data_IF_490232043809
#
_entry.id   IF_490232043809
#
_cell.length_a   1.000
_cell.length_b   1.000
_cell.length_c   1.000
_cell.angle_alpha   90.00
_cell.angle_beta   90.00
_cell.angle_gamma   90.00
#
_symmetry.space_group_name_H-M   'P 1'
#
loop_
_entity.id
_entity.type
_entity.pdbx_description
1 polymer ?
#
# COMPACT_ATOMS: atom_id res chain seq x y z
N UNK A 1 18.19 22.43 -14.46
CA UNK A 1 18.75 20.97 -14.23
C UNK A 1 18.12 19.97 -13.17
N UNK A 2 18.31 20.24 -12.17
CA UNK A 2 17.39 19.56 -11.08
C UNK A 2 16.43 20.24 -10.00
N UNK A 3 16.78 21.63 -10.63
CA UNK A 3 15.82 22.25 -8.86
C UNK A 3 14.57 22.91 -9.39
N UNK A 4 14.31 22.41 -10.70
CA UNK A 4 13.30 22.85 -10.84
C UNK A 4 11.95 21.28 -11.14
N UNK A 5 12.26 20.61 -10.75
CA UNK A 5 11.39 19.35 -10.51
C UNK A 5 10.84 18.57 -9.25
N UNK A 6 11.02 19.43 -7.91
CA UNK A 6 10.82 19.07 -6.98
C UNK A 6 9.57 18.12 -6.42
N UNK A 7 8.21 18.79 -6.85
CA UNK A 7 7.45 17.88 -6.30
C UNK A 7 6.94 16.30 -6.71
N UNK A 8 6.97 16.39 -8.51
CA UNK A 8 6.91 16.00 -9.48
C UNK A 8 7.90 14.84 -9.31
N UNK A 9 9.35 14.90 -9.11
CA UNK A 9 10.69 14.31 -8.87
C UNK A 9 10.55 13.34 -7.49
N UNK A 10 10.16 13.98 -6.68
CA UNK A 10 10.01 13.22 -5.06
C UNK A 10 9.01 12.62 -5.02
N UNK A 11 7.79 12.89 -5.83
CA UNK A 11 6.51 11.74 -5.57
C UNK A 11 6.70 10.58 -6.61
N UNK A 12 7.41 10.89 -7.68
CA UNK A 12 8.00 10.14 -8.62
C UNK A 12 9.08 8.69 -8.01
N UNK A 13 9.96 9.70 -7.55
CA UNK A 13 10.67 8.60 -6.39
C UNK A 13 10.25 7.72 -5.22
N UNK A 14 9.44 8.58 -4.90
CA UNK A 14 8.79 7.89 -3.55
C UNK A 14 7.54 6.83 -4.00
N UNK A 15 7.11 6.74 -5.30
CA UNK A 15 6.17 5.44 -5.79
C UNK A 15 7.27 4.77 -6.67
N UNK A 16 8.62 5.13 -7.41
CA UNK A 16 9.62 4.09 -7.16
C UNK A 16 10.39 2.92 -5.93
N UNK A 17 10.68 3.96 -5.27
CA UNK A 17 10.90 3.41 -3.97
C UNK A 17 10.01 2.41 -3.36
N UNK A 18 8.33 2.61 -3.00
CA UNK A 18 7.85 1.97 -2.75
C UNK A 18 7.79 0.38 -3.89
N UNK A 19 7.34 0.36 -5.40
CA UNK A 19 7.34 -0.42 -6.22
C UNK A 19 8.68 -0.95 -6.15
N UNK A 20 10.02 -0.90 -6.03
CA UNK A 20 10.98 -1.33 -5.61
C UNK A 20 10.93 -2.63 -4.63
N UNK A 21 10.52 -1.63 -3.36
CA UNK A 21 10.19 -2.51 -2.31
C UNK A 21 9.19 -3.75 -2.27
N UNK A 22 8.49 -3.39 -3.35
CA UNK A 22 6.99 -4.72 -3.41
C UNK A 22 7.67 -5.44 -4.33
N UNK A 23 8.06 -5.17 -5.34
CA UNK A 23 8.62 -6.43 -6.20
C UNK A 23 9.49 -6.87 -5.54
N UNK A 24 10.78 -6.53 -4.71
CA UNK A 24 11.88 -7.00 -4.35
C UNK A 24 11.50 -8.02 -3.33
N UNK A 25 10.82 -7.79 -2.43
CA UNK A 25 9.52 -8.52 -1.31
C UNK A 25 8.92 -9.84 -2.06
N UNK A 26 7.93 -9.50 -3.65
CA UNK A 26 7.58 -10.76 -4.05
C UNK A 26 8.86 -11.44 -4.88
N UNK A 27 9.42 -10.93 -5.34
CA UNK A 27 10.49 -11.79 -5.91
C UNK A 27 11.21 -12.77 -4.62
N UNK A 28 11.56 -12.04 -3.53
CA UNK A 28 12.70 -13.31 -2.47
C UNK A 28 11.23 -14.26 -2.36
N UNK A 29 9.76 -13.92 -2.23
CA UNK A 29 9.03 -14.83 -1.72
C UNK A 29 8.67 -15.98 -2.58
N UNK A 30 9.51 -15.82 -4.10
CA UNK A 30 8.56 -16.69 -5.15
C UNK A 30 10.17 -17.20 -5.24
N UNK A 31 11.50 -17.03 -5.04
CA UNK A 31 13.03 -17.41 -4.76
C UNK A 31 12.52 -18.40 -3.35
N UNK A 32 11.73 -17.99 -2.43
CA UNK A 32 11.79 -19.14 -1.11
C UNK A 32 10.80 -20.17 -1.50
N UNK A 33 9.48 -19.71 -2.11
CA UNK A 33 7.93 -20.36 -2.02
C UNK A 33 8.38 -21.43 -3.46
N UNK A 34 9.04 -21.30 -3.96
CA UNK A 34 9.48 -22.10 -5.47
C UNK A 34 8.13 -21.29 -6.64
N UNK A 35 7.27 -21.23 -6.32
CA UNK A 35 5.52 -20.54 -7.10
C UNK A 35 4.88 -19.46 -6.52
N UNK A 36 4.37 -19.02 -7.41
CA UNK A 36 3.06 -18.07 -7.36
C UNK A 36 2.25 -18.72 -7.37
N UNK A 37 1.58 -19.48 -5.90
CA UNK A 37 0.40 -19.85 -5.84
C UNK A 37 -1.11 -19.39 -6.08
N UNK A 38 -0.87 -17.90 -6.71
CA UNK A 38 -1.91 -17.31 -7.11
C UNK A 38 -2.21 -16.98 -8.80
N UNK A 39 -1.35 -17.65 -9.17
CA UNK A 39 -1.02 -18.02 -10.78
C UNK A 39 -1.41 -19.43 -10.62
N UNK A 40 -1.82 -20.26 -10.33
CA UNK A 40 -1.60 -22.00 -10.48
C UNK A 40 -2.89 -22.23 -11.28
N UNK A 41 -3.98 -21.22 -11.09
CA UNK A 41 -5.34 -21.35 -11.88
C UNK A 41 -5.33 -20.82 -13.05
N UNK A 42 -4.72 -19.47 -13.61
CA UNK A 42 -4.50 -18.61 -14.58
C UNK A 42 -3.86 -19.14 -15.60
N UNK A 43 -2.38 -19.35 -15.27
CA UNK A 43 -1.39 -19.54 -16.09
C UNK A 43 -1.38 -20.18 -17.31
N UNK A 44 -2.42 -21.02 -17.73
CA UNK A 44 -2.78 -22.47 -18.08
C UNK A 44 -3.87 -21.94 -19.36
N UNK A 45 -4.44 -20.56 -19.43
CA UNK A 45 -5.07 -19.54 -19.95
C UNK A 45 -4.84 -18.40 -20.49
N UNK A 46 -3.78 -18.19 -21.52
CA UNK A 46 -3.59 -17.25 -21.69
C UNK A 46 -4.40 -15.63 -21.75
N UNK A 47 -5.50 -15.74 -22.30
CA UNK A 47 -6.72 -14.72 -22.24
C UNK A 47 -6.81 -14.49 -20.93
N UNK A 48 -7.27 -15.60 -20.30
CA UNK A 48 -7.22 -15.20 -18.54
C UNK A 48 -6.36 -14.52 -17.90
N UNK A 49 -4.74 -15.06 -17.99
CA UNK A 49 -3.41 -14.50 -17.95
C UNK A 49 -3.34 -12.94 -17.84
N UNK A 50 -3.45 -12.54 -19.64
CA UNK A 50 -3.71 -11.29 -20.23
C UNK A 50 -4.40 -10.77 -19.14
N UNK A 51 -5.44 -10.91 -19.16
CA UNK A 51 -6.46 -10.27 -18.20
C UNK A 51 -6.80 -9.89 -16.50
N UNK A 52 -5.52 -10.86 -16.21
CA UNK A 52 -5.45 -10.61 -14.64
C UNK A 52 -3.88 -9.59 -14.78
N UNK A 53 -3.16 -9.54 -15.69
CA UNK A 53 -2.50 -8.85 -15.33
C UNK A 53 -2.74 -7.40 -15.59
N UNK A 54 -3.80 -6.87 -17.13
CA UNK A 54 -4.53 -6.01 -17.10
C UNK A 54 -5.14 -5.45 -16.04
N UNK A 55 -6.04 -5.83 -15.28
CA UNK A 55 -6.17 -5.45 -13.82
C UNK A 55 -5.56 -5.06 -13.08
N UNK A 56 -4.03 -5.67 -13.10
CA UNK A 56 -3.13 -5.10 -11.96
C UNK A 56 -2.70 -3.98 -12.83
N UNK A 57 -2.30 -3.92 -14.21
CA UNK A 57 -1.77 -2.52 -14.31
C UNK A 57 -2.91 -1.55 -14.01
N UNK A 58 -4.06 -1.69 -14.35
CA UNK A 58 -5.66 -0.49 -14.40
C UNK A 58 -5.52 -0.33 -12.60
N UNK A 59 -4.86 -1.35 -11.57
CA UNK A 59 -5.14 -1.01 -9.87
C UNK A 59 -3.53 -0.06 -9.99
N UNK A 60 -2.53 0.09 -10.74
CA UNK A 60 -1.37 0.48 -10.23
C UNK A 60 -1.44 1.81 -11.09
N UNK A 61 -2.23 2.07 -11.93
CA UNK A 61 -2.42 3.21 -12.78
C UNK A 61 -3.60 4.45 -11.83
N UNK A 62 -4.47 3.23 -11.24
CA UNK A 62 -5.62 4.59 -10.52
C UNK A 62 -4.78 4.78 -9.21
N UNK A 63 -3.83 4.04 -8.63
CA UNK A 63 -3.15 3.79 -7.49
C UNK A 63 -2.35 5.60 -7.56
N UNK A 64 -1.95 5.09 -8.78
CA UNK A 64 -0.40 6.17 -9.13
C UNK A 64 -1.09 7.58 -9.77
N UNK A 65 -2.31 7.72 -10.21
CA UNK A 65 -2.97 8.22 -11.05
C UNK A 65 -2.42 10.18 -10.53
N UNK A 66 -2.82 10.35 -9.60
CA UNK A 66 -2.63 11.88 -8.98
C UNK A 66 -0.80 12.25 -8.98
N UNK A 67 -0.06 10.92 -9.22
CA UNK A 67 1.43 11.38 -9.49
C UNK A 67 1.77 11.10 -11.10
N UNK A 68 0.81 10.70 -11.82
CA UNK A 68 1.03 11.19 -13.20
C UNK A 68 0.64 12.35 -13.59
N UNK A 69 -0.46 12.49 -13.17
CA UNK A 69 -1.20 13.90 -13.53
C UNK A 69 -0.28 15.06 -13.33
N UNK A 70 0.55 15.27 -12.15
CA UNK A 70 1.47 16.14 -12.09
C UNK A 70 2.78 16.48 -12.86
N UNK A 71 3.02 14.92 -12.97
CA UNK A 71 4.26 14.93 -14.38
C UNK A 71 4.23 15.62 -15.14
N UNK A 72 2.98 14.71 -16.18
CA UNK A 72 2.61 15.56 -17.54
C UNK A 72 2.52 16.54 -17.49
N UNK A 73 1.68 17.48 -16.47
CA UNK A 73 1.10 19.08 -16.12
C UNK A 73 2.94 19.64 -16.13
N UNK A 74 3.36 19.29 -15.84
CA UNK A 74 5.04 20.00 -15.70
C UNK A 74 5.87 20.95 -16.97
N UNK A 75 5.51 19.09 -17.89
CA UNK A 75 6.15 19.56 -19.47
C UNK A 75 5.74 20.87 -19.77
N UNK A 76 4.33 21.67 -19.22
CA UNK A 76 3.64 22.86 -19.78
C UNK A 76 4.09 23.93 -19.00
N UNK A 77 4.58 23.92 -17.30
CA UNK A 77 4.90 25.33 -17.23
C UNK A 77 6.63 25.33 -16.69
N UNK A 78 6.83 26.94 -17.03
CA UNK A 78 8.10 27.36 -17.68
C UNK A 78 8.60 27.33 -16.10
N UNK A 79 9.40 27.10 -15.82
CA UNK A 79 11.07 27.90 -14.86
C UNK A 79 10.16 28.36 -13.72
N UNK A 80 10.30 28.28 -12.52
CA UNK A 80 10.26 29.04 -11.34
C UNK A 80 10.97 28.55 -10.11
N UNK A 81 11.13 28.25 -8.87
CA UNK A 81 11.87 28.31 -7.71
C UNK A 81 10.90 27.00 -7.15
N UNK A 82 11.57 25.62 -6.85
CA UNK A 82 10.34 25.06 -5.74
C UNK A 82 9.69 25.13 -4.29
N UNK A 83 8.93 25.86 -4.30
CA UNK A 83 9.20 26.03 -3.01
C UNK A 83 7.80 25.53 -2.38
N UNK A 84 8.10 23.98 -1.35
CA UNK A 84 7.43 23.52 -0.67
C UNK A 84 6.42 23.75 -0.30
N UNK A 85 5.10 23.79 -0.07
CA UNK A 85 3.71 24.18 0.59
C UNK A 85 3.89 23.34 2.17
N UNK A 86 2.66 23.62 3.09
CA UNK A 86 2.13 22.86 4.26
C UNK A 86 1.72 21.39 3.53
N UNK A 87 1.06 21.44 2.60
CA UNK A 87 0.75 20.02 1.94
C UNK A 87 1.68 19.03 1.55
N UNK A 88 2.84 19.71 0.71
CA UNK A 88 3.65 19.07 0.57
C UNK A 88 4.50 18.37 1.92
N UNK A 89 4.64 18.76 2.59
CA UNK A 89 5.06 18.69 4.07
C UNK A 89 4.65 17.93 4.62
N UNK A 90 3.21 17.78 4.82
CA UNK A 90 1.62 16.72 5.45
C UNK A 90 1.94 15.57 4.69
N UNK A 91 2.06 15.38 3.54
CA UNK A 91 1.71 14.55 2.67
C UNK A 91 2.85 13.47 2.48
N UNK A 92 4.10 14.82 2.70
CA UNK A 92 5.66 13.49 2.83
C UNK A 92 5.73 12.83 4.17
N UNK A 93 5.61 13.60 5.02
CA UNK A 93 5.50 12.57 6.47
C UNK A 93 4.54 12.18 6.28
N UNK A 94 3.31 11.65 6.22
CA UNK A 94 2.09 10.68 5.43
C UNK A 94 3.03 9.49 5.01
N UNK A 95 3.34 10.01 4.01
CA UNK A 95 3.93 8.97 3.39
C UNK A 95 5.27 8.12 3.44
N UNK A 96 6.34 9.13 4.63
CA UNK A 96 7.02 8.53 5.31
C UNK A 96 6.59 7.46 6.22
N UNK A 97 6.05 7.90 7.06
CA UNK A 97 5.06 7.09 8.22
C UNK A 97 4.59 5.95 7.36
N UNK A 98 3.78 6.01 6.68
CA UNK A 98 3.21 5.18 6.31
C UNK A 98 4.03 3.88 5.57
N UNK A 99 5.07 4.25 4.60
CA UNK A 99 6.33 3.35 4.40
C UNK A 99 6.74 2.70 5.42
N UNK A 100 7.52 3.52 6.13
CA UNK A 100 8.22 2.33 7.68
C UNK A 100 7.39 2.04 8.26
N UNK A 101 5.56 1.99 8.41
CA UNK A 101 4.97 1.66 9.48
C UNK A 101 4.88 0.24 8.62
N UNK A 102 4.84 0.21 6.86
CA UNK A 102 4.41 -1.28 6.36
C UNK A 102 5.65 -1.93 5.74
N UNK A 103 6.96 -1.24 5.93
CA UNK A 103 8.20 -1.96 6.13
C UNK A 103 8.30 -2.73 7.41
N UNK A 104 8.26 -2.19 8.72
CA UNK A 104 8.11 -2.70 9.52
C UNK A 104 7.31 -4.01 10.23
N UNK A 105 6.11 -3.58 9.69
CA UNK A 105 4.53 -4.69 9.82
C UNK A 105 5.08 -6.21 8.95
N UNK A 106 5.89 -5.60 7.88
CA UNK A 106 6.01 -6.66 6.81
C UNK A 106 7.42 -7.65 6.89
N UNK A 107 8.13 -6.89 7.82
CA UNK A 107 9.76 -7.62 8.43
C UNK A 107 9.33 -8.17 9.45
N UNK A 108 8.88 -7.58 10.52
CA UNK A 108 8.04 -8.15 11.50
C UNK A 108 7.32 -9.66 11.25
N UNK A 109 6.47 -9.42 10.34
CA UNK A 109 5.85 -10.64 9.68
C UNK A 109 6.31 -11.70 8.87
N UNK A 110 7.26 -11.62 8.38
CA UNK A 110 8.25 -12.26 7.82
C UNK A 110 9.43 -12.86 8.79
N UNK A 111 9.87 -12.13 9.88
CA UNK A 111 10.47 -12.60 10.55
C UNK A 111 9.43 -13.70 11.74
N UNK A 112 8.55 -13.30 11.88
CA UNK A 112 7.60 -14.83 12.79
C UNK A 112 7.51 -15.70 11.76
N UNK A 113 7.15 -15.63 10.84
CA UNK A 113 6.58 -16.82 10.13
C UNK A 113 8.13 -17.71 9.73
N UNK A 114 9.22 -16.82 9.41
CA UNK A 114 10.16 -17.86 9.53
C UNK A 114 10.69 -18.58 10.59
N UNK A 115 10.46 -18.35 11.77
CA UNK A 115 10.42 -19.60 12.87
C UNK A 115 9.88 -20.45 13.17
N UNK A 116 10.16 -21.67 13.34
CA UNK A 116 9.56 -23.05 13.20
C UNK A 116 8.89 -23.34 14.57
N UNK A 117 9.16 -22.80 15.40
CA UNK A 117 8.14 -22.47 16.67
C UNK A 117 6.96 -21.98 16.68
N UNK A 118 6.74 -20.99 15.49
CA UNK A 118 5.43 -20.26 15.17
C UNK A 118 4.63 -20.64 14.35
N UNK A 119 5.13 -21.86 13.75
CA UNK A 119 4.06 -22.56 12.97
C UNK A 119 3.25 -22.89 13.62
N UNK A 120 1.66 -22.24 12.82
CA UNK A 120 0.57 -22.36 12.47
C UNK A 120 0.31 -21.71 14.00
N UNK A 121 0.40 -20.58 14.31
CA UNK A 121 0.30 -19.68 15.07
C UNK A 121 -0.10 -18.24 14.08
N UNK A 122 -0.88 -17.61 15.08
CA UNK A 122 -1.37 -16.26 14.47
C UNK A 122 -0.03 -14.98 14.92
N UNK A 123 -0.07 -14.12 14.31
CA UNK A 123 1.36 -12.86 14.77
C UNK A 123 0.38 -11.88 15.58
N UNK A 124 1.26 -11.99 17.12
CA UNK A 124 0.39 -10.74 17.64
C UNK A 124 1.65 -10.02 18.63
N UNK A 125 2.83 -9.85 18.10
CA UNK A 125 4.25 -9.12 18.82
C UNK A 125 4.19 -8.09 17.42
N UNK A 126 5.19 -7.34 18.24
CA UNK A 126 5.55 -5.66 17.86
C UNK A 126 4.52 -5.17 17.18
N UNK A 127 4.67 -4.33 16.59
CA UNK A 127 3.45 -3.64 15.88
C UNK A 127 1.81 -3.96 15.55
N UNK A 128 2.04 -5.51 15.54
CA UNK A 128 0.53 -6.20 14.76
C UNK A 128 0.00 -6.69 16.24
N UNK A 129 0.46 -6.07 17.41
CA UNK A 129 0.19 -5.98 18.31
C UNK A 129 -1.30 -5.14 18.88
N UNK A 130 -1.10 -4.34 18.29
CA UNK A 130 -1.50 -2.90 18.01
C UNK A 130 -2.03 -2.53 17.42
N UNK A 131 -2.48 -3.28 15.70
CA UNK A 131 -3.06 -3.28 15.11
C UNK A 131 -3.32 -4.77 14.72
N UNK A 132 -4.20 -5.13 13.63
CA UNK A 132 -4.85 -6.07 13.03
C UNK A 132 -3.94 -5.99 11.95
N UNK A 133 -4.09 -5.18 10.89
CA UNK A 133 -3.76 -4.43 9.60
C UNK A 133 -2.57 -3.42 9.19
N UNK A 134 -1.49 -3.25 10.30
CA UNK A 134 -0.59 -1.96 10.66
C UNK A 134 -0.54 -1.81 9.01
N UNK A 135 -0.27 -3.01 8.08
CA UNK A 135 0.58 -2.70 6.74
C UNK A 135 -0.49 -2.09 5.70
N UNK A 136 -1.86 -2.32 6.07
CA UNK A 136 -2.72 -1.59 4.95
C UNK A 136 -2.82 -0.27 5.60
N UNK A 137 -2.70 0.15 6.67
CA UNK A 137 -2.82 1.67 7.24
C UNK A 137 -1.62 2.16 6.49
N UNK A 138 -0.41 1.63 6.38
CA UNK A 138 0.70 2.29 5.82
C UNK A 138 0.68 2.28 4.20
N UNK A 139 0.04 1.68 3.51
CA UNK A 139 -0.77 1.49 2.28
C UNK A 139 -1.44 3.28 1.93
N UNK A 140 -2.46 2.87 2.84
CA UNK A 140 -3.24 3.70 2.58
C UNK A 140 -3.05 5.41 2.92
N UNK A 141 -1.84 5.24 4.25
CA UNK A 141 -0.97 6.63 4.25
C UNK A 141 -0.52 7.46 3.56
N UNK A 142 0.30 6.06 2.78
CA UNK A 142 1.32 6.78 1.26
C UNK A 142 0.30 7.06 0.31
N UNK A 143 -0.77 6.76 -0.19
CA UNK A 143 -1.35 7.35 -1.42
C UNK A 143 -2.46 8.62 -1.26
N UNK A 144 -2.90 8.41 0.56
CA UNK A 144 -3.16 9.34 0.67
C UNK A 144 -2.09 10.72 0.80
N UNK A 145 -0.85 10.81 1.10
CA UNK A 145 -0.07 11.28 1.40
C UNK A 145 0.50 12.01 -0.11
N UNK A 146 0.62 11.02 -0.81
CA UNK A 146 0.71 11.29 -2.52
C UNK A 146 -0.48 11.89 -3.10
N UNK A 147 -1.70 11.84 -2.79
CA UNK A 147 -2.77 12.82 -3.12
C UNK A 147 -2.78 14.54 -2.73
N UNK A 148 -2.42 14.17 -1.56
CA UNK A 148 -2.58 15.13 -0.64
C UNK A 148 -1.27 16.18 -1.29
N UNK A 149 -0.04 15.57 -1.49
CA UNK A 149 1.27 16.89 -2.21
C UNK A 149 0.74 17.08 -3.96
N UNK A 150 0.20 16.23 -4.44
CA UNK A 150 -0.16 16.25 -6.06
C UNK A 150 -1.50 17.81 -5.73
N UNK A 151 -2.18 17.87 -4.85
CA UNK A 151 -3.16 18.26 -5.08
C UNK A 151 -2.58 19.95 -4.96
N UNK A 152 -1.48 20.16 -4.67
CA UNK A 152 -0.71 21.44 -5.02
C UNK A 152 -0.77 22.07 -6.52
N UNK A 153 -0.83 21.39 -7.41
CA UNK A 153 -0.58 21.62 -8.84
C UNK A 153 -2.39 21.23 -9.79
N UNK A 154 -3.61 21.06 -8.09
CA UNK A 154 -4.36 20.86 -9.12
C UNK A 154 -5.45 22.12 -9.08
N UNK A 155 -5.85 22.41 -10.40
CA UNK A 155 -6.18 23.99 -10.80
C UNK A 155 -7.92 23.71 -10.44
N UNK A 156 -8.57 22.81 -11.25
CA UNK A 156 -9.92 22.45 -11.15
C UNK A 156 -11.15 21.17 -10.50
N UNK A 157 -11.97 21.25 -10.52
CA UNK A 157 -12.86 20.22 -9.49
C UNK A 157 -12.76 18.73 -10.25
N UNK A 158 -12.01 18.73 -11.28
CA UNK A 158 -12.23 17.57 -12.52
C UNK A 158 -10.79 16.74 -12.00
N UNK A 159 -9.83 17.18 -11.44
CA UNK A 159 -8.57 17.53 -11.53
C UNK A 159 -8.54 16.56 -9.85
N UNK A 160 -9.25 17.43 -8.94
CA UNK A 160 -9.43 16.85 -7.50
C UNK A 160 -10.59 15.26 -7.53
N UNK A 161 -11.55 15.10 -8.38
CA UNK A 161 -12.35 14.11 -8.67
C UNK A 161 -11.56 13.21 -8.66
N UNK A 162 -10.59 12.84 -9.88
CA UNK A 162 -10.05 12.08 -10.41
C UNK A 162 -9.23 12.03 -9.69
N UNK A 163 -8.07 12.81 -8.85
CA UNK A 163 -7.35 12.07 -8.28
C UNK A 163 -7.39 11.52 -7.21
N UNK A 164 -8.64 11.91 -6.54
CA UNK A 164 -9.48 11.21 -5.01
C UNK A 164 -9.29 9.66 -5.66
N UNK A 165 -9.56 9.62 -6.47
CA UNK A 165 -10.30 7.90 -6.91
C UNK A 165 -8.81 7.07 -6.27
N UNK A 166 -7.52 7.67 -5.96
CA UNK A 166 -6.14 7.04 -5.98
C UNK A 166 -6.51 6.33 -4.55
N UNK A 167 -6.77 7.28 -3.42
CA UNK A 167 -6.72 7.16 -1.85
C UNK A 167 -8.08 6.64 -1.72
N UNK A 168 -8.95 6.58 -2.23
CA UNK A 168 -10.36 5.94 -2.10
C UNK A 168 -10.52 4.62 -2.75
N UNK A 169 -9.68 4.04 -3.95
CA UNK A 169 -9.82 2.91 -4.56
C UNK A 169 -8.93 2.39 -3.48
N UNK A 170 -7.81 2.34 -3.08
CA UNK A 170 -7.06 1.98 -1.81
C UNK A 170 -8.09 1.53 -0.50
N UNK A 171 -8.23 2.44 -0.45
CA UNK A 171 -9.13 2.47 1.35
C UNK A 171 -9.61 1.32 0.77
N UNK A 172 -11.09 1.74 -0.58
CA UNK A 172 -12.37 0.41 0.04
C UNK A 172 -11.43 -0.71 -0.31
N UNK A 173 -11.07 -0.66 -1.53
CA UNK A 173 -10.23 -2.33 -1.82
C UNK A 173 -9.69 -2.97 -0.44
N UNK A 174 -8.69 -2.39 -0.21
CA UNK A 174 -7.98 -2.88 1.42
C UNK A 174 -8.93 -3.16 2.51
N UNK A 175 -10.23 -2.47 2.40
CA UNK A 175 -11.02 -2.07 3.30
C UNK A 175 -12.14 -3.66 3.67
N UNK A 176 -12.69 -3.54 2.54
CA UNK A 176 -14.14 -4.12 2.10
C UNK A 176 -13.91 -5.17 1.00
N UNK A 177 -12.97 -5.21 -0.02
CA UNK A 177 -12.83 -6.00 -0.60
C UNK A 177 -11.80 -7.29 -0.83
N UNK A 178 -10.43 -6.78 -0.85
CA UNK A 178 -9.39 -8.32 -0.79
C UNK A 178 -8.64 -7.90 0.29
N UNK A 179 -8.53 -6.84 1.17
CA UNK A 179 -7.75 -7.20 1.82
C UNK A 179 -8.39 -7.25 3.42
N UNK A 180 -8.52 -6.79 4.19
CA UNK A 180 -9.11 -7.15 5.63
C UNK A 180 -10.08 -9.09 5.28
N UNK A 181 -11.17 -8.48 4.73
CA UNK A 181 -12.02 -9.76 4.78
C UNK A 181 -11.58 -10.69 3.85
N UNK A 182 -11.00 -10.68 3.44
CA UNK A 182 -10.17 -12.14 2.91
C UNK A 182 -9.71 -12.39 4.28
N UNK A 183 -8.31 -11.93 4.39
CA UNK A 183 -7.36 -12.22 6.07
C UNK A 183 -8.44 -12.49 6.99
N UNK A 184 -9.30 -12.10 7.15
CA UNK A 184 -9.92 -12.15 8.34
C UNK A 184 -10.96 -13.47 8.84
N UNK A 185 -11.35 -13.72 6.93
CA UNK A 185 -12.11 -15.28 6.73
C UNK A 185 -11.08 -16.00 7.19
N UNK A 186 -10.04 -16.06 6.29
CA UNK A 186 -8.58 -17.12 6.61
C UNK A 186 -8.79 -16.94 7.95
N UNK A 187 -8.73 -16.27 8.99
CA UNK A 187 -7.97 -16.48 10.27
C UNK A 187 -8.87 -16.70 11.09
N UNK A 188 -10.10 -16.69 10.40
CA UNK A 188 -11.11 -17.25 11.41
C UNK A 188 -11.62 -18.85 11.27
N UNK A 189 -11.17 -19.09 9.69
CA UNK A 189 -11.16 -20.31 9.25
C UNK A 189 -9.87 -21.65 9.97
N UNK A 190 -8.66 -20.50 10.19
CA UNK A 190 -7.42 -21.54 11.08
C UNK A 190 -7.81 -21.25 12.48
N UNK A 191 -8.14 -20.25 13.42
CA UNK A 191 -8.07 -20.24 14.71
C UNK A 191 -9.28 -19.85 14.95
N UNK A 192 -10.32 -19.43 14.60
CA UNK A 192 -11.64 -19.53 15.26
C UNK A 192 -12.33 -19.65 16.30
N UNK A 193 -11.98 -21.28 16.52
CA UNK A 193 -12.38 -22.20 17.64
C UNK A 193 -11.34 -21.83 19.11
N UNK A 194 -10.38 -21.10 18.95
CA UNK A 194 -9.17 -20.63 19.79
C UNK A 194 -10.07 -19.36 20.45
N UNK A 195 -10.27 -19.20 21.62
CA UNK A 195 -10.91 -17.82 22.22
C UNK A 195 -9.98 -16.75 22.49
N UNK A 196 -8.54 -16.57 22.34
CA UNK A 196 -7.96 -16.12 22.62
C UNK A 196 -7.85 -15.23 20.75
N UNK A 197 -7.33 -16.22 19.94
CA UNK A 197 -7.56 -15.33 18.74
C UNK A 197 -9.01 -14.61 18.73
N UNK A 198 -10.49 -15.34 19.03
CA UNK A 198 -11.60 -14.29 19.14
C UNK A 198 -11.11 -12.97 19.73
N UNK A 199 -10.52 -13.09 20.90
CA UNK A 199 -10.53 -11.92 22.00
C UNK A 199 -9.53 -11.34 21.38
N UNK A 200 -8.80 -11.32 20.74
CA UNK A 200 -7.50 -10.75 20.02
C UNK A 200 -8.08 -9.56 18.50
N UNK A 201 -9.09 -10.21 17.82
CA UNK A 201 -9.84 -9.68 16.89
C UNK A 201 -10.73 -8.72 17.55
N UNK A 202 -11.21 -9.01 18.22
CA UNK A 202 -12.53 -7.97 19.21
C UNK A 202 -11.79 -7.04 19.67
N UNK A 203 -10.34 -6.75 20.62
CA UNK A 203 -9.64 -5.66 21.51
C UNK A 203 -8.57 -5.33 20.58
N UNK A 204 -8.03 -5.86 19.26
CA UNK A 204 -7.30 -4.97 18.82
C UNK A 204 -7.24 -4.15 17.40
N UNK A 205 -7.27 -3.04 17.32
CA UNK A 205 -7.43 -2.09 15.90
C UNK A 205 -7.24 -2.71 14.82
N UNK A 206 -8.36 -1.97 14.04
CA UNK A 206 -8.53 -2.99 12.89
C UNK A 206 -7.33 -2.72 11.82
N UNK A 207 -7.02 -1.24 11.77
CA UNK A 207 -6.28 -0.43 10.77
C UNK A 207 -4.93 0.20 11.98
N UNK A 208 -5.31 1.54 12.28
CA UNK A 208 -4.38 2.27 13.02
C UNK A 208 -3.96 1.80 14.46
N UNK A 209 -2.63 1.49 14.15
CA UNK A 209 -1.88 1.18 15.79
C UNK A 209 -2.04 1.71 16.80
N UNK A 210 -2.84 2.26 17.21
CA UNK A 210 -3.07 2.27 18.89
C UNK A 210 -3.70 1.01 20.01
N UNK A 211 -3.47 1.27 20.96
CA UNK A 211 -3.93 0.43 22.11
C UNK A 211 -5.36 0.87 22.58
N UNK A 212 -6.17 -0.30 22.18
CA UNK A 212 -7.85 -0.23 22.96
C UNK A 212 -8.01 -0.95 23.57
#
# INVERSE_FOLDING_TARGET
GFHQLGRPLINTTMVITWACRLGSFLLYRIMKDGKDRRFDKVRTNPPKFALFWFIQALWIFITAYPVYLINVKQTEKTVGEFQPTWRDWLGWACWVTGFLLQCTADFTKLKFNSNPANHGKWIDVGIWKYSQHPNYFGEMLMWSGLFLTSSNEFEGGFEWCTSALSPLFVILLLRFVSGVPLLQKSGMKKWGNDANYVRRVKNTSLLVPWDV
#
